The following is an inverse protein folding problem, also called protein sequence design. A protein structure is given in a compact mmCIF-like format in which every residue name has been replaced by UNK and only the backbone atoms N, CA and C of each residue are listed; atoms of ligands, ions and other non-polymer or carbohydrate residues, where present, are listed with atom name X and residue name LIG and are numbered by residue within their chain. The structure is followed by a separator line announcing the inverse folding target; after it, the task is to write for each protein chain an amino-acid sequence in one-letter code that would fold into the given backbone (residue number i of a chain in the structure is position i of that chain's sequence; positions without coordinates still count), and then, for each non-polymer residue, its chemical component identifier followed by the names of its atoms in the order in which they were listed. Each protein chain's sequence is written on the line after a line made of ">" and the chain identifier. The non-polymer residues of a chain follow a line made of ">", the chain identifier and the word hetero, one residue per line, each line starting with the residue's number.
data_IF_586010483773
#
_entry.id   IF_586010483773
#
_cell.length_a   1.000
_cell.length_b   1.000
_cell.length_c   1.000
_cell.angle_alpha   90.00
_cell.angle_beta   90.00
_cell.angle_gamma   90.00
#
_symmetry.space_group_name_H-M   'P 1'
#
loop_
_entity.id
_entity.type
_entity.pdbx_description
1 polymer ?
#
# COMPACT_ATOMS: atom_id res chain seq x y z
N UNK A 1 7.09 -27.74 -9.58
CA UNK A 1 6.55 -25.99 -8.99
C UNK A 1 7.56 -25.91 -7.66
N UNK A 2 8.82 -25.03 -8.00
CA UNK A 2 9.49 -24.27 -7.26
C UNK A 2 8.55 -23.02 -6.70
N UNK A 3 9.11 -22.76 -5.01
CA UNK A 3 8.35 -21.75 -4.63
C UNK A 3 8.89 -20.75 -4.84
N UNK A 4 8.59 -19.55 -5.29
CA UNK A 4 9.26 -17.93 -5.45
C UNK A 4 9.41 -18.06 -4.06
N UNK A 5 10.36 -18.45 -3.57
CA UNK A 5 11.08 -17.91 -1.83
C UNK A 5 11.56 -16.59 -2.34
N UNK A 6 10.79 -15.45 -2.45
CA UNK A 6 11.91 -14.26 -2.64
C UNK A 6 12.73 -14.23 -1.02
N UNK A 7 13.84 -13.56 -1.23
CA UNK A 7 14.77 -12.98 -0.62
C UNK A 7 14.25 -12.82 1.11
N UNK A 8 13.92 -14.47 2.00
CA UNK A 8 14.04 -14.13 3.36
C UNK A 8 13.17 -13.27 4.01
N UNK A 9 12.23 -13.95 4.07
CA UNK A 9 11.11 -13.70 5.63
C UNK A 9 10.49 -12.33 5.25
N UNK A 10 10.50 -11.27 4.86
CA UNK A 10 9.64 -10.58 5.02
C UNK A 10 8.86 -10.59 3.85
N UNK A 11 7.71 -10.30 4.59
CA UNK A 11 6.19 -10.08 4.06
C UNK A 11 6.60 -9.33 2.33
N UNK A 12 6.25 -9.74 1.45
CA UNK A 12 6.11 -8.99 0.26
C UNK A 12 5.90 -7.68 0.32
N UNK A 13 6.53 -6.06 -0.26
CA UNK A 13 6.11 -5.06 -0.24
C UNK A 13 4.27 -4.35 -0.79
N UNK A 14 3.78 -5.55 -1.32
CA UNK A 14 2.40 -5.15 -1.48
C UNK A 14 1.80 -6.14 -0.29
N UNK A 15 2.19 -6.95 0.44
CA UNK A 15 1.15 -7.16 1.86
C UNK A 15 1.17 -6.17 2.77
N UNK A 16 2.29 -4.91 2.69
CA UNK A 16 2.17 -3.99 3.56
C UNK A 16 1.22 -3.06 2.67
N UNK A 17 0.74 -3.14 1.20
CA UNK A 17 0.22 -2.09 0.93
C UNK A 17 -1.65 -2.51 1.69
N UNK A 18 -1.89 -3.99 1.41
CA UNK A 18 -2.86 -4.62 1.56
C UNK A 18 -3.41 -4.61 3.28
N UNK A 19 -2.32 -4.13 4.15
CA UNK A 19 -3.09 -4.13 5.22
C UNK A 19 -4.23 -2.84 5.69
N UNK A 20 -5.02 -3.27 5.42
CA UNK A 20 -6.27 -2.16 5.85
C UNK A 20 -6.29 -2.09 7.20
N UNK A 21 -5.58 -2.86 8.03
CA UNK A 21 -5.64 -3.13 9.59
C UNK A 21 -4.81 -1.72 9.83
N UNK A 22 -3.82 -1.12 9.01
CA UNK A 22 -3.14 -0.39 9.19
C UNK A 22 -3.71 1.17 8.58
N UNK A 23 -3.46 2.41 8.84
CA UNK A 23 -3.89 3.51 8.22
C UNK A 23 -2.67 3.27 7.41
N UNK A 24 -3.21 4.69 6.12
CA UNK A 24 -2.47 5.24 5.49
C UNK A 24 -0.78 5.77 5.58
N UNK A 25 -0.64 6.24 6.80
CA UNK A 25 0.89 7.08 7.18
C UNK A 25 1.72 5.66 7.66
N UNK A 26 1.23 5.07 8.10
CA UNK A 26 1.67 3.65 9.14
C UNK A 26 2.11 2.67 7.87
N UNK A 27 1.61 2.87 6.62
CA UNK A 27 1.69 1.83 5.56
C UNK A 27 3.11 2.73 4.89
N UNK A 28 2.74 3.87 4.56
CA UNK A 28 3.82 4.40 3.91
C UNK A 28 5.18 4.51 4.61
N UNK A 29 5.19 5.11 6.00
CA UNK A 29 6.30 5.22 6.92
C UNK A 29 7.04 3.35 6.51
N UNK A 30 6.15 2.56 6.79
CA UNK A 30 6.87 1.22 6.69
C UNK A 30 7.80 0.67 5.37
N UNK A 31 6.82 1.21 4.24
CA UNK A 31 7.39 1.14 2.51
C UNK A 31 8.76 2.09 2.59
N UNK A 32 8.76 3.26 2.98
CA UNK A 32 9.99 4.04 3.16
C UNK A 32 11.27 3.37 4.28
N UNK A 33 10.69 3.07 5.16
CA UNK A 33 12.00 2.57 6.22
C UNK A 33 12.62 1.81 5.22
N UNK A 34 11.91 0.56 4.76
CA UNK A 34 12.52 -0.59 3.91
C UNK A 34 12.96 -0.09 2.72
N UNK A 35 12.42 0.65 1.95
CA UNK A 35 13.58 0.69 1.06
C UNK A 35 14.85 1.87 1.36
N UNK A 36 14.86 3.14 2.54
CA UNK A 36 16.06 3.33 3.30
C UNK A 36 17.11 2.38 3.45
N UNK A 37 16.69 1.44 4.15
CA UNK A 37 17.45 0.16 4.33
C UNK A 37 18.23 -0.50 3.13
N UNK A 38 17.06 -0.74 2.12
CA UNK A 38 17.78 -1.74 0.94
C UNK A 38 18.87 -0.74 -0.06
N UNK A 39 18.63 0.80 0.19
CA UNK A 39 19.99 1.78 -0.14
C UNK A 39 21.28 1.65 0.49
N UNK A 40 20.93 1.55 2.23
CA UNK A 40 21.98 1.73 2.88
C UNK A 40 22.60 0.61 2.73
N UNK A 41 21.47 -0.94 2.21
CA UNK A 41 22.95 -2.18 2.51
C UNK A 41 23.07 -2.41 1.17
N UNK A 42 23.19 -1.33 -0.46
CA UNK A 42 23.13 -1.83 -1.21
C UNK A 42 22.61 -2.80 -1.89
N UNK A 43 21.36 -3.02 -2.10
CA UNK A 43 20.57 -3.73 -2.31
C UNK A 43 20.31 -3.93 -4.07
N UNK A 44 20.51 -5.01 -4.73
CA UNK A 44 19.59 -4.99 -6.10
C UNK A 44 18.46 -3.52 -6.36
N UNK A 45 18.76 -3.15 -7.74
CA UNK A 45 17.84 -2.21 -7.75
C UNK A 45 16.52 -2.95 -8.74
N UNK A 46 16.50 -4.41 -8.63
CA UNK A 46 15.24 -5.52 -8.55
C UNK A 46 14.23 -5.22 -7.56
N UNK A 47 14.71 -4.98 -5.98
CA UNK A 47 14.46 -4.96 -4.96
C UNK A 47 14.05 -3.86 -4.47
N UNK A 48 14.86 -2.56 -5.13
CA UNK A 48 14.53 -1.38 -4.98
C UNK A 48 13.09 -0.70 -5.30
N UNK A 49 13.54 -1.30 -6.70
CA UNK A 49 12.32 -1.52 -7.99
C UNK A 49 10.66 -1.60 -7.53
N UNK A 50 10.58 -3.10 -6.59
CA UNK A 50 9.35 -3.53 -5.87
C UNK A 50 9.07 -2.80 -4.88
N UNK A 51 9.79 -2.21 -3.99
CA UNK A 51 9.07 -1.66 -2.78
C UNK A 51 8.95 -0.06 -3.51
N UNK A 52 9.37 0.48 -4.22
CA UNK A 52 9.07 1.75 -5.13
C UNK A 52 7.65 1.43 -6.14
N UNK A 53 7.17 0.70 -6.45
CA UNK A 53 6.26 -0.30 -6.77
C UNK A 53 5.28 -0.15 -5.87
N UNK A 54 5.44 -0.77 -4.83
CA UNK A 54 4.36 -0.68 -3.67
C UNK A 54 4.05 0.72 -2.81
N UNK A 55 4.97 1.53 -2.83
CA UNK A 55 4.52 2.85 -2.30
C UNK A 55 3.56 3.64 -3.82
N UNK A 56 4.40 3.63 -4.77
CA UNK A 56 3.14 4.10 -5.73
C UNK A 56 1.61 3.57 -5.99
N UNK A 57 1.46 1.69 -5.90
CA UNK A 57 0.73 1.73 -5.28
C UNK A 57 -0.24 1.94 -4.60
N UNK A 58 0.62 2.11 -2.98
CA UNK A 58 -0.40 2.53 -1.59
C UNK A 58 -0.72 4.45 -2.34
N UNK A 59 0.10 5.18 -2.63
CA UNK A 59 -0.32 6.91 -3.29
C UNK A 59 -1.49 6.61 -4.23
N UNK A 60 -1.40 5.89 -5.21
CA UNK A 60 -2.28 5.60 -6.10
C UNK A 60 -3.83 5.77 -5.51
N UNK A 61 -3.72 4.42 -4.64
CA UNK A 61 -5.00 3.39 -3.80
C UNK A 61 -5.64 4.77 -2.89
N UNK A 62 -4.62 5.40 -2.37
CA UNK A 62 -5.69 6.36 -0.95
C UNK A 62 -5.64 7.66 -2.04
N UNK A 63 -5.68 7.91 -3.57
CA UNK A 63 -6.02 9.01 -3.64
C UNK A 63 -7.30 8.46 -4.62
N UNK A 64 -7.47 7.36 -5.12
CA UNK A 64 -8.63 6.79 -5.88
C UNK A 64 -10.03 6.93 -4.68
N UNK A 65 -9.87 6.08 -3.18
CA UNK A 65 -10.55 6.29 -1.94
C UNK A 65 -10.92 7.58 -1.80
N UNK A 66 -9.68 8.51 -1.48
CA UNK A 66 -10.23 9.49 -1.28
C UNK A 66 -10.83 10.22 -1.84
N UNK A 67 -10.99 10.21 -3.46
CA UNK A 67 -11.58 10.35 -4.48
C UNK A 67 -13.23 10.04 -4.52
N UNK A 68 -13.75 8.63 -3.86
CA UNK A 68 -14.97 8.14 -3.26
C UNK A 68 -15.39 8.47 -2.74
N UNK A 69 -15.11 9.38 -1.22
CA UNK A 69 -15.90 10.28 -0.37
C UNK A 69 -16.61 10.79 -0.37
N UNK A 70 -17.12 11.33 -1.36
CA UNK A 70 -17.86 12.51 -1.42
C UNK A 70 -19.26 12.38 -2.48
N UNK A 71 -19.85 11.57 -1.94
CA UNK A 71 -21.39 11.56 -2.96
C UNK A 71 -22.49 10.03 -2.47
N UNK A 72 -22.88 10.12 -1.25
CA UNK A 72 -23.69 9.54 -0.75
C UNK A 72 -24.76 10.32 -0.91
N UNK A 73 -26.01 10.68 -1.95
CA UNK A 73 -26.58 11.49 -1.68
C UNK A 73 -27.64 11.48 -0.66
N UNK A 74 -27.82 12.30 0.24
CA UNK A 74 -28.30 12.85 1.57
C UNK A 74 -29.53 12.54 1.65
N UNK A 75 -30.28 12.07 0.50
CA UNK A 75 -31.62 12.03 -0.26
C UNK A 75 -32.49 10.67 0.40
N UNK A 76 -32.30 9.52 0.86
CA UNK A 76 -32.83 8.34 1.65
C UNK A 76 -33.57 9.00 2.85
N UNK A 77 -34.36 10.20 2.11
CA UNK A 77 -36.24 10.67 3.15
C UNK A 77 -36.57 9.20 3.17
N UNK A 78 -36.67 8.58 3.65
CA UNK A 78 -38.16 7.60 4.56
C UNK A 78 -39.01 8.09 4.09
N UNK A 79 -40.13 7.60 3.69
CA UNK A 79 -41.31 7.69 3.37
C UNK A 79 -42.31 8.57 4.44
N UNK A 80 -42.57 9.18 3.67
CA UNK A 80 -44.47 9.74 4.33
C UNK A 80 -45.43 9.82 3.16
N UNK A 81 -46.15 9.16 2.96
CA UNK A 81 -47.67 8.55 2.58
C UNK A 81 -48.06 9.93 1.16
#
# INVERSE_FOLDING_TARGET
>A
MKPEVGTGGFVEPLAVVDRTDLDYETRLAILQEWRARLVRDGAPEAELTEVDGAIQALEVGSRVQGDQSEDVPDDYDTRAR
#
